data_IF_063689523143
#
_entry.id   IF_063689523143
#
_cell.length_a   1.000
_cell.length_b   1.000
_cell.length_c   1.000
_cell.angle_alpha   90.00
_cell.angle_beta   90.00
_cell.angle_gamma   90.00
#
_symmetry.space_group_name_H-M   'P 1'
#
loop_
_entity.id
_entity.type
_entity.pdbx_description
1 polymer ?
#
# COMPACT_ATOMS: atom_id res chain seq x y z
N UNK A 1 4.89 -34.47 -13.51
CA UNK A 1 4.97 -33.26 -13.17
C UNK A 1 3.86 -32.68 -12.47
N UNK A 2 4.66 -31.76 -11.03
CA UNK A 2 3.51 -31.37 -9.84
C UNK A 2 3.12 -30.09 -10.58
N UNK A 3 2.33 -29.99 -11.43
CA UNK A 3 1.79 -28.25 -11.53
C UNK A 3 1.27 -27.48 -10.52
N UNK A 4 1.98 -27.23 -9.63
CA UNK A 4 2.23 -26.08 -8.64
C UNK A 4 1.42 -24.87 -9.47
N UNK A 5 0.28 -24.87 -9.68
CA UNK A 5 0.08 -23.24 -10.29
C UNK A 5 -0.45 -22.49 -8.88
N UNK A 6 0.51 -21.99 -8.47
CA UNK A 6 0.25 -20.87 -7.39
C UNK A 6 -0.61 -19.63 -8.42
N UNK A 7 -1.91 -19.69 -8.03
CA UNK A 7 -2.67 -18.97 -8.15
C UNK A 7 -2.18 -17.90 -7.12
N UNK A 8 -1.73 -17.43 -7.38
CA UNK A 8 -1.49 -15.78 -7.15
C UNK A 8 -2.44 -14.95 -7.31
N UNK A 9 -3.70 -14.62 -6.79
CA UNK A 9 -3.96 -13.41 -7.02
C UNK A 9 -3.25 -12.37 -6.50
N UNK A 10 -2.33 -11.42 -7.03
CA UNK A 10 -1.56 -10.65 -6.90
C UNK A 10 -2.01 -9.60 -7.17
N UNK A 11 -2.78 -8.94 -5.77
CA UNK A 11 -3.51 -7.35 -6.11
C UNK A 11 -2.49 -6.86 -6.36
N UNK A 12 -1.40 -6.43 -7.30
CA UNK A 12 -0.47 -5.73 -7.30
C UNK A 12 -0.84 -4.57 -7.47
N UNK A 13 0.16 -3.73 -6.33
CA UNK A 13 -0.93 -2.29 -5.96
C UNK A 13 0.79 -1.44 -6.06
N UNK A 14 0.32 -0.08 -6.49
CA UNK A 14 1.06 1.09 -6.85
C UNK A 14 1.05 1.82 -5.45
N UNK A 15 2.63 1.88 -4.66
CA UNK A 15 2.77 2.32 -3.35
C UNK A 15 2.92 3.74 -3.54
N UNK A 16 2.18 4.88 -2.81
CA UNK A 16 2.04 5.67 -2.93
C UNK A 16 2.65 6.24 -1.75
N UNK A 17 3.59 7.54 -1.86
CA UNK A 17 4.14 8.16 -0.40
C UNK A 17 2.76 9.47 0.10
N UNK A 18 2.21 8.75 0.70
CA UNK A 18 1.04 9.90 1.34
C UNK A 18 1.49 10.99 2.49
N UNK A 19 2.74 10.67 2.66
CA UNK A 19 3.08 11.21 4.45
C UNK A 19 3.89 12.29 4.11
N UNK A 20 4.41 12.03 2.69
CA UNK A 20 5.32 13.70 2.41
C UNK A 20 7.12 13.47 2.90
N UNK A 21 7.04 12.28 4.02
CA UNK A 21 8.16 12.03 4.17
C UNK A 21 9.04 11.31 3.14
N UNK A 22 10.45 12.09 3.13
CA UNK A 22 11.76 11.92 2.20
C UNK A 22 12.34 10.25 2.43
N UNK A 23 11.93 9.99 3.26
CA UNK A 23 12.44 8.80 4.04
C UNK A 23 11.80 6.89 3.90
N UNK A 24 10.41 7.69 3.20
CA UNK A 24 9.51 6.43 2.90
C UNK A 24 9.45 6.29 1.11
N UNK A 25 9.24 4.92 1.25
CA UNK A 25 9.19 4.69 -0.23
C UNK A 25 7.68 4.54 -0.61
N UNK A 26 7.68 5.26 -2.00
CA UNK A 26 6.77 5.09 -3.12
C UNK A 26 6.83 6.22 -3.86
N UNK A 27 6.04 6.70 -5.11
CA UNK A 27 5.83 7.50 -5.99
C UNK A 27 5.05 8.70 -5.19
N UNK A 28 5.75 10.29 -5.22
CA UNK A 28 4.87 11.12 -5.12
C UNK A 28 3.20 10.89 -5.62
N UNK A 29 1.94 11.37 -5.30
CA UNK A 29 0.26 11.42 -5.43
C UNK A 29 0.41 12.19 -6.94
N UNK A 30 1.61 13.03 -7.41
CA UNK A 30 1.80 13.98 -8.17
C UNK A 30 2.29 13.18 -9.57
N UNK A 31 2.94 12.19 -9.25
CA UNK A 31 3.86 10.77 -10.25
C UNK A 31 2.99 10.08 -10.81
N UNK A 32 1.95 9.21 -9.48
CA UNK A 32 1.12 7.95 -9.83
C UNK A 32 0.53 8.11 -11.18
N UNK A 33 -0.28 9.28 -11.66
CA UNK A 33 -0.88 9.64 -12.85
C UNK A 33 -0.20 8.85 -14.72
N UNK A 34 1.20 9.49 -14.06
CA UNK A 34 1.70 9.58 -15.71
C UNK A 34 2.25 7.77 -15.00
N UNK A 35 2.75 7.02 -14.30
CA UNK A 35 3.03 5.86 -14.15
C UNK A 35 1.92 4.80 -14.44
N UNK A 36 0.43 5.36 -13.80
CA UNK A 36 -0.47 4.25 -14.25
C UNK A 36 -0.46 4.51 -15.81
N UNK A 37 -0.42 5.32 -16.55
CA UNK A 37 -0.09 5.52 -18.11
C UNK A 37 0.55 4.13 -18.81
N UNK A 38 2.14 4.23 -17.89
CA UNK A 38 2.66 3.09 -18.71
C UNK A 38 2.79 1.86 -18.44
N UNK A 39 1.46 1.66 -17.78
CA UNK A 39 1.53 0.34 -17.12
C UNK A 39 0.87 -0.53 -17.98
N UNK A 40 0.09 -0.18 -19.03
CA UNK A 40 -0.36 -1.43 -20.50
C UNK A 40 1.03 -1.87 -21.09
N UNK A 41 1.86 -1.32 -20.88
CA UNK A 41 2.99 -2.34 -21.59
C UNK A 41 3.53 -3.30 -20.61
N UNK A 42 2.94 -3.38 -19.44
CA UNK A 42 3.59 -4.45 -18.54
C UNK A 42 2.98 -5.37 -18.74
N UNK A 43 2.44 -6.72 -19.66
CA UNK A 43 1.22 -7.40 -19.53
C UNK A 43 1.69 -8.72 -18.58
N UNK A 44 3.01 -8.59 -17.45
CA UNK A 44 2.73 -9.55 -16.62
C UNK A 44 1.62 -9.02 -15.37
N UNK A 45 2.08 -7.78 -15.39
CA UNK A 45 1.47 -6.85 -14.21
C UNK A 45 -0.29 -7.18 -13.88
N UNK A 46 -1.03 -6.97 -12.95
CA UNK A 46 -2.17 -7.10 -12.56
C UNK A 46 -2.38 -5.69 -11.65
N UNK A 47 -2.36 -4.68 -12.39
CA UNK A 47 -2.68 -3.65 -11.24
C UNK A 47 -4.22 -3.46 -11.20
N UNK A 48 -4.33 -3.61 -9.48
CA UNK A 48 -5.52 -3.26 -9.02
C UNK A 48 -5.83 -2.02 -8.02
N UNK A 49 -5.11 -1.60 -7.85
CA UNK A 49 -4.95 -0.19 -6.77
C UNK A 49 -3.88 0.31 -6.32
N UNK A 50 -3.95 0.97 -5.18
CA UNK A 50 -2.95 1.74 -5.02
C UNK A 50 -2.89 0.94 -3.27
N UNK A 51 -1.34 1.59 -2.76
CA UNK A 51 -0.88 0.93 -1.67
C UNK A 51 -0.50 1.88 -0.76
N UNK A 52 -0.61 2.43 0.34
CA UNK A 52 0.28 3.34 1.31
C UNK A 52 0.20 2.97 2.29
N UNK A 53 1.71 3.78 3.07
CA UNK A 53 2.14 3.42 4.45
C UNK A 53 1.98 4.95 5.07
N UNK A 54 0.79 5.32 6.25
CA UNK A 54 0.45 6.36 6.41
C UNK A 54 1.69 6.89 7.36
N UNK A 55 2.03 8.29 8.00
CA UNK A 55 2.88 8.72 9.09
C UNK A 55 2.80 7.94 9.94
N UNK A 56 3.77 7.66 11.13
CA UNK A 56 4.01 7.00 11.67
C UNK A 56 3.68 7.59 13.03
N UNK A 57 2.56 8.10 13.42
CA UNK A 57 1.82 9.15 14.12
C UNK A 57 0.69 8.58 15.09
N UNK A 58 0.41 9.15 16.36
CA UNK A 58 -0.28 8.97 17.46
C UNK A 58 -1.43 9.69 17.44
N UNK A 59 -0.95 10.67 16.27
CA UNK A 59 -2.31 11.92 15.39
C UNK A 59 -3.35 11.31 14.57
N UNK A 60 -4.17 11.28 15.01
CA UNK A 60 -5.32 9.97 14.19
C UNK A 60 -5.68 10.91 12.83
N UNK A 61 -5.97 12.09 13.11
CA UNK A 61 -6.08 13.22 11.87
C UNK A 61 -4.86 13.32 11.16
N UNK A 62 -3.90 12.82 11.15
CA UNK A 62 -2.56 12.87 10.19
C UNK A 62 -2.51 12.01 9.72
N UNK A 63 -3.09 11.02 9.93
CA UNK A 63 -3.31 9.85 9.67
C UNK A 63 -4.25 9.31 8.83
N UNK A 64 -5.39 9.81 9.16
CA UNK A 64 -6.80 9.68 8.50
C UNK A 64 -6.58 10.88 7.05
N UNK A 65 -6.06 12.07 7.14
CA UNK A 65 -5.26 12.83 5.87
C UNK A 65 -4.68 11.90 4.77
N UNK A 66 -3.82 11.61 4.95
CA UNK A 66 -2.66 10.03 4.20
C UNK A 66 -3.53 8.83 3.36
N UNK A 67 -4.77 8.52 4.49
CA UNK A 67 -5.96 7.66 3.75
C UNK A 67 -6.76 8.53 3.10
N UNK A 68 -7.46 9.51 3.33
CA UNK A 68 -7.95 10.11 2.55
C UNK A 68 -7.48 10.97 0.91
N UNK A 69 -5.81 11.00 0.71
CA UNK A 69 -4.88 11.36 -0.02
C UNK A 69 -5.47 9.95 -0.40
N UNK A 70 -5.25 9.14 -0.45
CA UNK A 70 -4.96 8.17 -1.32
C UNK A 70 -6.25 7.59 -1.86
N UNK A 71 -7.40 7.88 -1.24
CA UNK A 71 -8.69 7.40 -1.77
C UNK A 71 -8.90 8.61 -2.94
N UNK A 72 -8.62 9.39 -2.80
CA UNK A 72 -8.94 10.68 -3.47
C UNK A 72 -8.88 10.35 -4.90
N UNK A 73 -6.97 10.62 -4.94
CA UNK A 73 -5.62 9.79 -5.86
C UNK A 73 -6.59 8.86 -6.69
N UNK A 74 -6.92 7.99 -5.81
CA UNK A 74 -7.28 6.59 -6.97
C UNK A 74 -8.90 6.81 -7.46
N UNK A 75 -9.78 7.59 -6.96
CA UNK A 75 -11.32 8.05 -7.87
C UNK A 75 -11.15 8.77 -8.38
N UNK A 76 -9.95 9.94 -8.47
CA UNK A 76 -9.44 10.86 -10.04
C UNK A 76 -9.14 9.56 -10.56
N UNK A 77 -8.14 8.97 -10.19
CA UNK A 77 -7.13 7.89 -11.34
C UNK A 77 -8.25 7.00 -11.54
N UNK A 78 -8.77 6.75 -11.71
CA UNK A 78 -10.19 5.46 -11.68
C UNK A 78 -11.18 6.38 -13.23
N UNK A 79 -11.03 7.67 -13.43
CA UNK A 79 -12.11 8.60 -14.58
C UNK A 79 -10.84 8.48 -15.95
N UNK A 80 -9.68 8.45 -15.64
CA UNK A 80 -8.47 8.42 -16.77
C UNK A 80 -7.39 7.64 -16.78
N UNK A 81 -7.80 6.36 -16.00
CA UNK A 81 -7.06 5.47 -16.15
C UNK A 81 -7.19 4.09 -17.17
N UNK A 82 -6.32 3.43 -17.86
CA UNK A 82 -5.89 2.69 -19.03
C UNK A 82 -7.33 1.58 -18.95
N UNK A 83 -8.19 1.07 -19.52
CA UNK A 83 -9.22 0.32 -19.55
C UNK A 83 -8.62 -1.51 -19.30
N UNK A 84 -7.53 -1.05 -19.25
CA UNK A 84 -6.84 -2.68 -18.93
C UNK A 84 -6.93 -2.93 -17.24
N UNK A 85 -6.27 -1.32 -16.71
CA UNK A 85 -5.68 -1.02 -15.32
C UNK A 85 -7.36 -1.12 -14.60
N UNK A 86 -7.45 -2.02 -13.57
CA UNK A 86 -8.67 -1.59 -12.54
C UNK A 86 -7.94 -0.88 -11.55
N UNK A 87 -8.54 -0.07 -10.74
CA UNK A 87 -8.26 0.60 -9.67
C UNK A 87 -9.35 1.08 -8.72
N UNK A 88 -9.54 -0.61 -8.23
CA UNK A 88 -10.61 -0.96 -7.14
C UNK A 88 -9.83 -1.04 -5.63
N UNK A 89 -8.88 -1.57 -5.68
CA UNK A 89 -8.07 -1.54 -4.28
C UNK A 89 -7.99 -0.49 -3.88
N UNK A 90 -7.94 -0.89 -2.31
CA UNK A 90 -6.85 0.52 -1.34
C UNK A 90 -6.20 -0.62 -0.25
N UNK A 91 -4.71 -0.66 -0.40
CA UNK A 91 -4.42 -1.40 0.38
C UNK A 91 -3.77 -0.01 1.14
N UNK A 92 -4.27 0.05 2.66
CA UNK A 92 -3.87 1.25 3.75
C UNK A 92 -4.16 0.23 4.88
N UNK A 93 -3.95 0.74 6.47
CA UNK A 93 -4.11 0.46 7.74
C UNK A 93 -3.61 -0.85 7.57
N UNK A 94 -2.74 -0.64 9.21
CA UNK A 94 -1.81 -1.83 9.95
C UNK A 94 -2.22 -2.04 11.07
N UNK A 95 -2.04 -2.82 11.98
CA UNK A 95 -2.02 -2.83 12.96
C UNK A 95 -2.89 -1.99 14.12
N UNK A 96 -2.35 -0.52 14.31
CA UNK A 96 -2.53 0.36 14.84
C UNK A 96 -3.11 1.38 14.61
N UNK A 97 -3.92 1.55 12.97
CA UNK A 97 -4.86 2.47 12.35
C UNK A 97 -5.70 1.63 11.01
N UNK A 98 -6.04 0.56 11.48
CA UNK A 98 -6.78 -0.31 10.59
C UNK A 98 -8.08 0.07 10.50
N UNK A 99 -8.53 0.78 11.79
CA UNK A 99 -10.16 1.16 11.71
C UNK A 99 -10.05 2.89 11.34
N UNK A 100 -9.38 3.43 11.27
CA UNK A 100 -9.54 4.62 10.57
C UNK A 100 -9.55 4.62 8.94
N UNK A 101 -8.59 3.60 8.68
CA UNK A 101 -8.32 2.56 7.14
C UNK A 101 -9.40 2.39 6.47
N UNK A 102 -10.45 1.72 7.27
CA UNK A 102 -11.48 0.74 7.06
C UNK A 102 -12.98 2.11 6.74
N UNK A 103 -12.57 3.37 7.68
CA UNK A 103 -13.60 4.12 7.75
C UNK A 103 -13.48 4.95 6.58
N UNK A 104 -12.10 5.15 6.16
CA UNK A 104 -11.58 6.27 4.93
C UNK A 104 -11.76 4.97 3.45
N UNK A 105 -12.26 3.84 3.28
CA UNK A 105 -12.54 2.48 2.08
C UNK A 105 -11.30 1.65 1.92
N UNK A 106 -10.44 1.34 2.98
CA UNK A 106 -9.70 0.60 2.84
C UNK A 106 -10.46 -1.02 2.64
N UNK A 107 -10.17 -1.63 1.21
CA UNK A 107 -9.93 -2.89 1.02
C UNK A 107 -8.89 -3.92 1.05
N UNK A 108 -7.94 -3.69 2.01
CA UNK A 108 -6.91 -4.47 1.94
C UNK A 108 -6.30 -3.39 3.19
N UNK A 109 -6.19 -4.26 4.54
CA UNK A 109 -5.46 -4.01 5.84
C UNK A 109 -4.56 -5.02 6.29
N UNK A 110 -3.31 -4.36 6.52
CA UNK A 110 -2.05 -5.29 6.73
C UNK A 110 -1.84 -5.48 8.03
N UNK A 111 -2.61 -6.57 9.14
CA UNK A 111 -2.58 -6.79 10.34
C UNK A 111 -1.39 -7.94 10.93
N UNK A 112 -0.70 -7.44 11.04
CA UNK A 112 0.65 -7.98 12.09
C UNK A 112 0.32 -8.50 13.59
N UNK A 113 0.74 -7.50 14.27
CA UNK A 113 1.14 -7.67 15.24
C UNK A 113 -0.28 -7.83 16.35
N UNK A 114 -1.55 -7.08 16.04
CA UNK A 114 -2.52 -7.25 16.92
C UNK A 114 -3.44 -8.53 16.57
N UNK A 115 -2.41 -9.61 15.46
CA UNK A 115 -2.85 -11.01 15.46
C UNK A 115 -2.03 -11.53 16.24
N UNK A 116 -0.34 -11.79 15.98
CA UNK A 116 0.41 -12.39 16.30
C UNK A 116 1.19 -11.59 17.61
N UNK A 117 0.91 -11.42 17.81
CA UNK A 117 1.82 -10.09 19.03
C UNK A 117 2.88 -9.76 18.73
N UNK A 118 3.35 -9.11 19.77
CA UNK A 118 4.95 -8.81 19.26
C UNK A 118 5.88 -9.98 19.28
N UNK A 119 6.76 -9.15 18.50
CA UNK A 119 8.27 -9.62 18.38
C UNK A 119 8.64 -10.31 19.29
N UNK A 120 9.06 -11.52 19.92
CA UNK A 120 9.46 -11.91 21.10
C UNK A 120 11.06 -12.00 20.67
N UNK A 121 12.12 -11.77 19.40
CA UNK A 121 12.95 -11.21 19.03
C UNK A 121 13.14 -9.68 18.59
N UNK A 122 14.31 -9.22 18.72
CA UNK A 122 14.18 -8.53 17.99
C UNK A 122 15.04 -8.59 16.59
N UNK A 123 14.79 -7.88 15.67
CA UNK A 123 15.77 -7.39 14.65
C UNK A 123 16.67 -8.17 14.26
N UNK A 124 17.40 -7.40 15.09
CA UNK A 124 19.04 -8.03 14.85
C UNK A 124 19.63 -9.67 15.58
N UNK A 125 18.01 -10.03 15.81
CA UNK A 125 18.44 -11.78 16.13
C UNK A 125 17.90 -12.77 14.52
N UNK A 126 17.47 -11.74 13.64
CA UNK A 126 16.99 -12.65 11.90
C UNK A 126 17.95 -12.11 11.13
N UNK A 127 18.07 -10.68 11.21
CA UNK A 127 19.16 -10.08 10.05
C UNK A 127 20.78 -9.16 10.88
N UNK A 128 21.54 -10.53 11.51
CA UNK A 128 22.71 -10.41 12.14
C UNK A 128 23.41 -9.50 10.79
N UNK A 129 23.95 -8.15 11.39
CA UNK A 129 25.11 -6.85 10.44
C UNK A 129 23.87 -5.61 10.45
N UNK A 130 22.64 -5.73 10.25
CA UNK A 130 21.87 -4.62 10.04
C UNK A 130 21.40 -3.58 11.04
N UNK A 131 22.24 -3.23 11.72
CA UNK A 131 22.04 -2.85 12.90
C UNK A 131 21.12 -1.17 12.29
N UNK A 132 20.20 -1.26 12.72
CA UNK A 132 18.94 -0.61 12.67
C UNK A 132 19.66 1.12 12.98
N UNK A 133 19.41 1.64 11.84
CA UNK A 133 19.16 3.24 11.81
C UNK A 133 17.79 3.60 11.82
#
# INVERSE_FOLDING_TARGET
TISCRIYTTSVDSTQVNTSGEASKYGLAPEDVPAFIQTLPAYTALRVRGLMTLARFSSEAERVRECFVLLRTLRDQLRQSAPATIALDALSMGMSGDFEIAIEEGATVVRVGQAIFGARTLPDSHFWPGEASQ
#
